data_IF_327036409545
#
_entry.id   IF_327036409545
#
_cell.length_a   1.000
_cell.length_b   1.000
_cell.length_c   1.000
_cell.angle_alpha   90.00
_cell.angle_beta   90.00
_cell.angle_gamma   90.00
#
_symmetry.space_group_name_H-M   'P 1'
#
loop_
_entity.id
_entity.type
_entity.pdbx_description
1 polymer ?
#
# COMPACT_ATOMS: atom_id res chain seq x y z
N UNK A 1 8.57 9.73 -5.31
CA UNK A 1 9.80 10.35 -5.89
C UNK A 1 10.06 11.79 -4.89
N UNK A 2 8.87 13.06 -5.25
CA UNK A 2 8.94 13.61 -4.82
C UNK A 2 9.42 13.95 -3.17
N UNK A 3 8.28 13.24 -2.72
CA UNK A 3 8.92 12.83 -0.86
C UNK A 3 10.02 12.41 -0.58
N UNK A 4 10.28 11.71 -1.46
CA UNK A 4 11.64 11.15 -0.82
C UNK A 4 12.78 12.89 -1.06
N UNK A 5 12.93 13.50 -2.38
CA UNK A 5 14.16 14.58 -2.25
C UNK A 5 13.52 15.23 -1.38
N UNK A 6 12.37 15.62 -1.16
CA UNK A 6 12.05 16.51 -0.10
C UNK A 6 12.82 16.13 1.52
N UNK A 7 12.66 14.34 1.41
CA UNK A 7 13.21 14.12 2.98
C UNK A 7 14.94 14.32 2.87
N UNK A 8 16.01 14.09 1.19
CA UNK A 8 16.95 14.66 1.66
C UNK A 8 17.17 15.93 1.73
N UNK A 9 16.62 16.84 0.97
CA UNK A 9 16.56 18.40 1.05
C UNK A 9 16.65 18.88 2.59
N UNK A 10 15.97 18.05 3.25
CA UNK A 10 15.68 18.33 4.35
C UNK A 10 16.84 18.16 5.28
N UNK A 11 17.52 16.98 5.11
CA UNK A 11 18.75 16.85 5.23
C UNK A 11 20.15 17.74 4.74
N UNK A 12 19.76 18.64 4.19
CA UNK A 12 20.73 19.26 3.05
C UNK A 12 21.65 18.70 2.10
N UNK A 13 20.95 17.75 1.64
CA UNK A 13 21.27 16.60 0.59
C UNK A 13 21.06 17.57 -1.00
N UNK A 14 22.17 17.81 -1.55
CA UNK A 14 21.54 17.93 -2.99
C UNK A 14 21.64 17.23 -3.96
N UNK A 15 20.42 17.39 -5.06
CA UNK A 15 20.59 16.98 -5.90
C UNK A 15 20.08 17.50 -7.56
N UNK A 16 19.76 16.62 -8.42
CA UNK A 16 20.33 17.87 -9.78
C UNK A 16 19.32 16.75 -11.17
N UNK A 17 18.60 18.02 -11.82
CA UNK A 17 18.11 17.43 -12.89
C UNK A 17 18.76 16.21 -14.22
N UNK A 18 18.29 15.33 -14.59
CA UNK A 18 19.13 15.14 -15.15
C UNK A 18 19.03 15.80 -16.93
N UNK A 19 20.11 16.08 -17.71
CA UNK A 19 20.89 16.88 -18.51
C UNK A 19 20.25 16.06 -19.39
N UNK A 20 21.21 14.89 -20.02
CA UNK A 20 21.20 14.07 -21.41
C UNK A 20 20.85 12.40 -21.05
N UNK A 21 19.54 11.80 -21.43
CA UNK A 21 19.95 10.78 -21.63
C UNK A 21 20.95 10.01 -21.11
N UNK A 22 20.69 8.93 -19.90
CA UNK A 22 21.45 7.46 -19.25
C UNK A 22 20.67 6.59 -19.01
N UNK A 23 21.58 5.25 -19.71
CA UNK A 23 21.35 3.92 -19.67
C UNK A 23 21.74 3.18 -18.50
N UNK A 24 21.11 2.64 -17.96
CA UNK A 24 21.29 1.99 -16.58
C UNK A 24 20.69 0.51 -16.70
N UNK A 25 21.14 -0.44 -16.41
CA UNK A 25 20.77 -2.24 -16.47
C UNK A 25 19.83 -2.71 -17.80
N UNK A 26 20.46 -1.98 -18.59
CA UNK A 26 19.03 -1.80 -20.05
C UNK A 26 17.86 -1.20 -20.08
N UNK A 27 17.62 -0.24 -18.61
CA UNK A 27 16.82 1.00 -18.93
C UNK A 27 17.13 2.15 -19.44
N UNK A 28 16.88 2.93 -20.17
CA UNK A 28 16.71 4.46 -20.53
C UNK A 28 16.07 5.38 -20.23
N UNK A 29 16.74 6.22 -19.25
CA UNK A 29 16.23 7.65 -18.31
C UNK A 29 16.43 8.88 -19.12
N UNK A 30 15.14 9.50 -19.69
CA UNK A 30 15.47 10.53 -20.39
C UNK A 30 15.24 11.94 -19.26
N UNK A 31 15.99 13.09 -19.83
CA UNK A 31 15.15 14.35 -18.95
C UNK A 31 14.25 14.60 -18.25
N UNK A 32 13.72 14.91 -17.54
CA UNK A 32 12.95 14.91 -16.79
C UNK A 32 12.21 13.46 -15.83
N UNK A 33 12.82 12.29 -16.48
CA UNK A 33 12.26 10.77 -15.70
C UNK A 33 13.33 10.34 -14.72
N UNK A 34 13.99 11.47 -14.28
CA UNK A 34 15.38 10.86 -13.39
C UNK A 34 16.13 12.22 -12.54
N UNK A 35 16.66 12.20 -11.34
CA UNK A 35 17.35 12.88 -10.84
C UNK A 35 18.72 12.18 -10.32
N UNK A 36 19.73 13.21 -10.12
CA UNK A 36 21.41 12.70 -9.91
C UNK A 36 21.38 12.82 -9.00
N UNK A 37 21.97 11.89 -7.39
CA UNK A 37 22.05 12.44 -6.13
C UNK A 37 23.48 12.37 -6.29
N UNK A 38 24.27 13.43 -6.01
CA UNK A 38 25.57 12.97 -6.02
C UNK A 38 26.33 12.42 -4.75
N UNK A 39 27.21 11.56 -4.36
CA UNK A 39 27.86 10.89 -2.67
C UNK A 39 29.23 12.24 -2.84
N UNK A 40 29.57 13.01 -3.73
CA UNK A 40 30.26 13.83 -3.25
C UNK A 40 29.88 15.26 -2.59
N UNK A 41 29.23 15.42 -1.35
CA UNK A 41 28.93 16.21 -0.53
C UNK A 41 29.08 16.22 0.76
N UNK A 42 28.81 16.96 1.80
CA UNK A 42 29.30 16.96 3.30
C UNK A 42 28.65 15.46 3.71
N UNK A 43 27.11 15.68 3.91
CA UNK A 43 26.63 14.27 3.90
C UNK A 43 26.46 12.76 3.41
N UNK A 44 28.02 13.03 3.02
CA UNK A 44 28.10 11.72 1.95
C UNK A 44 28.39 10.17 2.98
N UNK A 45 28.23 10.12 3.97
CA UNK A 45 28.11 8.78 5.22
C UNK A 45 26.71 8.56 5.52
N UNK A 46 25.73 9.75 5.55
CA UNK A 46 24.14 9.45 5.82
C UNK A 46 23.48 8.88 4.61
N UNK A 47 23.89 9.46 3.57
CA UNK A 47 23.73 9.68 1.82
C UNK A 47 23.77 8.04 1.80
N UNK A 48 24.70 7.59 2.15
CA UNK A 48 25.26 5.89 1.64
C UNK A 48 24.43 5.09 2.45
N UNK A 49 24.15 5.12 4.12
CA UNK A 49 23.65 4.73 4.75
C UNK A 49 22.17 4.49 4.57
N UNK A 50 21.47 5.41 4.04
CA UNK A 50 20.00 5.79 4.05
C UNK A 50 19.19 5.12 1.64
N UNK A 51 20.52 5.18 1.33
CA UNK A 51 20.08 4.64 0.29
C UNK A 51 20.86 3.29 -0.05
N UNK A 52 21.80 2.69 0.83
CA UNK A 52 22.09 1.47 0.43
C UNK A 52 21.34 0.05 0.66
N UNK A 53 21.81 -0.54 -0.44
CA UNK A 53 21.51 -2.27 0.46
C UNK A 53 22.32 -2.77 1.01
N UNK A 54 22.32 -3.26 2.14
CA UNK A 54 22.86 -4.27 2.88
C UNK A 54 22.61 -5.63 3.26
N UNK A 55 22.94 -6.53 3.06
CA UNK A 55 22.86 -8.02 2.76
C UNK A 55 23.83 -8.25 3.97
N UNK A 56 24.73 -8.26 3.92
CA UNK A 56 25.98 -8.84 4.72
C UNK A 56 26.27 -7.93 5.82
N UNK A 57 26.61 -8.95 7.13
CA UNK A 57 26.65 -8.45 8.17
C UNK A 57 28.24 -9.32 8.96
N UNK A 58 28.68 -8.74 9.87
CA UNK A 58 29.81 -8.92 10.69
C UNK A 58 28.99 -10.06 12.20
N UNK A 59 27.60 -9.48 12.85
CA UNK A 59 26.89 -10.26 13.87
C UNK A 59 25.52 -10.26 13.05
N UNK A 60 24.98 -11.64 13.28
CA UNK A 60 23.55 -11.89 13.47
C UNK A 60 22.60 -11.36 14.33
N UNK A 61 22.78 -10.58 15.15
CA UNK A 61 21.96 -9.98 16.29
C UNK A 61 21.63 -8.52 15.95
N UNK A 62 20.47 -8.70 16.20
CA UNK A 62 20.15 -6.83 16.07
C UNK A 62 18.72 -6.48 16.89
N UNK A 63 19.37 -5.43 17.26
CA UNK A 63 18.17 -4.87 18.68
C UNK A 63 16.89 -4.44 18.29
N UNK A 64 17.11 -4.11 17.04
CA UNK A 64 16.13 -3.58 16.45
C UNK A 64 15.30 -4.61 14.87
N UNK A 65 15.78 -3.09 14.39
CA UNK A 65 15.76 -3.91 12.47
C UNK A 65 17.34 -3.57 11.99
N UNK A 66 17.06 -4.09 10.74
CA UNK A 66 18.44 -4.88 9.83
C UNK A 66 19.10 -3.66 8.69
N UNK A 67 17.70 -2.88 8.14
CA UNK A 67 17.52 -2.39 7.01
C UNK A 67 16.58 -0.78 7.20
N UNK A 68 17.42 0.35 5.98
CA UNK A 68 16.81 1.56 6.59
C UNK A 68 16.87 1.67 5.22
N UNK A 69 16.55 1.57 4.48
CA UNK A 69 16.62 1.90 2.54
C UNK A 69 15.27 2.64 2.42
N UNK A 70 15.60 3.82 2.23
CA UNK A 70 14.28 5.12 1.83
C UNK A 70 14.23 5.25 0.70
N UNK A 71 15.24 4.65 -0.69
CA UNK A 71 14.26 4.26 -2.22
C UNK A 71 13.13 3.22 -1.74
N UNK A 72 13.25 2.72 -1.10
CA UNK A 72 12.98 1.33 -0.77
C UNK A 72 11.04 1.31 -0.12
N UNK A 73 11.48 2.24 0.98
CA UNK A 73 10.41 2.79 1.84
C UNK A 73 9.49 3.85 0.94
N UNK A 74 10.14 4.63 0.03
CA UNK A 74 9.61 5.85 -0.82
C UNK A 74 8.41 5.05 -1.67
N UNK A 75 8.78 3.51 -2.48
CA UNK A 75 8.93 3.09 -3.49
C UNK A 75 9.60 3.69 -4.77
N UNK A 76 10.36 4.01 -4.69
CA UNK A 76 11.35 4.83 -5.52
C UNK A 76 12.61 4.03 -6.06
N UNK A 77 12.63 3.54 -7.57
CA UNK A 77 13.02 3.04 -8.39
C UNK A 77 14.80 3.80 -8.31
N UNK A 78 15.79 3.41 -7.94
CA UNK A 78 17.24 3.94 -7.62
C UNK A 78 18.01 3.09 -7.78
N UNK A 79 19.18 3.49 -8.20
CA UNK A 79 20.17 2.72 -9.22
C UNK A 79 21.42 3.42 -8.55
N UNK A 80 22.74 3.05 -7.91
CA UNK A 80 24.15 3.24 -7.65
C UNK A 80 24.77 3.54 -8.84
N UNK A 81 25.71 4.71 -9.15
CA UNK A 81 26.42 4.88 -10.29
C UNK A 81 28.08 4.85 -9.95
N UNK A 82 28.43 4.22 -10.42
CA UNK A 82 29.67 3.32 -10.23
C UNK A 82 31.47 4.97 -11.13
N UNK A 83 30.06 5.52 -11.90
CA UNK A 83 31.24 6.07 -12.66
C UNK A 83 30.64 7.93 -12.43
N UNK A 84 31.58 8.88 -12.36
CA UNK A 84 31.24 10.15 -12.55
C UNK A 84 29.87 10.30 -13.36
N UNK A 85 28.84 11.35 -12.74
CA UNK A 85 27.98 11.62 -13.32
C UNK A 85 27.90 12.96 -14.48
N UNK A 86 28.87 13.42 -13.94
CA UNK A 86 29.24 15.16 -14.37
C UNK A 86 28.83 15.59 -15.79
N UNK A 87 28.70 14.63 -16.67
CA UNK A 87 28.52 14.93 -17.91
C UNK A 87 26.63 14.50 -18.16
N UNK A 88 25.96 14.16 -17.87
CA UNK A 88 24.40 13.56 -17.33
C UNK A 88 23.94 14.75 -16.00
N UNK A 89 25.02 15.36 -15.44
CA UNK A 89 24.28 16.63 -14.33
C UNK A 89 23.53 17.40 -15.02
N UNK A 90 22.66 18.24 -14.79
CA UNK A 90 21.89 19.52 -14.97
C UNK A 90 22.18 20.38 -13.91
N UNK A 91 21.11 21.49 -13.62
CA UNK A 91 20.74 22.37 -12.52
C UNK A 91 20.60 21.11 -11.50
N UNK A 92 21.56 22.46 -10.79
CA UNK A 92 20.49 21.97 -9.41
C UNK A 92 19.07 22.02 -9.37
N UNK A 93 18.57 20.78 -8.53
CA UNK A 93 16.96 21.45 -7.98
C UNK A 93 16.84 22.35 -6.79
N UNK A 94 15.95 23.13 -7.28
CA UNK A 94 15.62 23.71 -5.78
C UNK A 94 14.59 22.75 -4.89
N UNK A 95 14.26 24.14 -4.23
CA UNK A 95 13.41 23.02 -2.52
C UNK A 95 12.30 22.07 -3.68
N UNK A 96 11.89 20.99 -3.46
CA UNK A 96 11.05 19.96 -4.31
C UNK A 96 9.98 20.35 -3.71
N UNK A 97 8.54 20.98 -4.68
CA UNK A 97 7.31 20.32 -3.97
C UNK A 97 6.62 19.45 -4.59
N UNK A 98 5.40 18.59 -3.84
CA UNK A 98 4.41 18.12 -4.62
C UNK A 98 3.79 18.78 -5.43
N UNK A 99 3.39 18.18 -6.94
CA UNK A 99 3.18 18.85 -7.90
C UNK A 99 2.02 18.37 -8.82
N UNK A 100 1.16 18.25 -10.23
CA UNK A 100 1.14 17.71 -11.24
C UNK A 100 -0.52 17.14 -10.53
N UNK A 101 -1.25 18.41 -9.75
CA UNK A 101 -2.58 18.46 -9.39
C UNK A 101 -2.98 19.51 -10.13
N UNK A 102 -4.01 18.51 -10.94
CA UNK A 102 -4.68 19.75 -12.20
C UNK A 102 -5.82 18.94 -12.76
N UNK A 103 -7.24 19.55 -13.18
CA UNK A 103 -8.29 18.97 -13.84
C UNK A 103 -7.94 19.93 -15.53
N UNK A 104 -8.32 18.68 -15.90
CA UNK A 104 -7.49 18.65 -17.36
C UNK A 104 -8.96 19.00 -18.16
N UNK A 105 -9.65 19.06 -19.20
CA UNK A 105 -10.82 18.99 -19.87
C UNK A 105 -11.56 19.99 -19.55
N UNK A 106 -11.43 21.12 -18.17
CA UNK A 106 -12.29 21.99 -18.02
C UNK A 106 -13.53 21.54 -16.77
N UNK A 107 -14.71 21.70 -17.72
CA UNK A 107 -16.05 21.29 -16.79
C UNK A 107 -16.58 20.22 -17.29
N UNK A 108 -16.87 18.90 -16.76
CA UNK A 108 -17.45 17.69 -17.40
C UNK A 108 -18.76 17.64 -17.53
N UNK A 109 -19.29 17.18 -18.68
CA UNK A 109 -20.57 17.18 -18.79
C UNK A 109 -20.99 15.63 -18.10
N UNK A 110 -20.13 15.04 -18.41
CA UNK A 110 -20.35 13.34 -17.98
C UNK A 110 -19.79 12.76 -16.92
N UNK A 111 -18.43 12.97 -16.25
CA UNK A 111 -18.00 12.27 -15.55
C UNK A 111 -16.69 12.59 -15.83
N UNK A 112 -15.93 12.77 -14.41
CA UNK A 112 -14.80 12.89 -13.94
C UNK A 112 -14.05 11.86 -13.87
N UNK A 113 -13.12 11.87 -14.00
CA UNK A 113 -12.09 10.20 -13.78
C UNK A 113 -10.32 10.87 -13.40
N UNK A 114 -10.34 10.52 -12.29
CA UNK A 114 -9.23 10.51 -11.50
C UNK A 114 -8.40 9.20 -11.49
N UNK A 115 -7.47 9.55 -12.17
CA UNK A 115 -6.00 8.43 -12.15
C UNK A 115 -5.89 8.09 -10.61
N UNK A 116 -5.60 6.61 -10.42
CA UNK A 116 -5.15 6.19 -9.21
C UNK A 116 -3.33 5.55 -9.17
N UNK A 117 -2.75 6.98 -9.25
CA UNK A 117 -0.99 6.56 -9.26
C UNK A 117 -1.07 8.11 -8.34
N UNK A 118 -1.48 8.70 -7.54
CA UNK A 118 -1.02 9.87 -6.97
C UNK A 118 -1.37 9.28 -5.13
N UNK A 119 -0.27 9.25 -4.65
CA UNK A 119 -0.30 8.91 -3.16
C UNK A 119 -1.70 9.61 -2.58
N UNK A 120 -2.09 10.36 -2.73
CA UNK A 120 -3.43 11.20 -1.92
C UNK A 120 -4.49 10.74 -2.10
N UNK A 121 -4.67 10.25 -3.56
CA UNK A 121 -5.61 9.74 -4.53
C UNK A 121 -6.74 8.80 -3.25
N UNK A 122 -6.18 8.51 -2.49
CA UNK A 122 -7.23 7.77 -1.38
C UNK A 122 -7.78 8.63 -0.31
N UNK A 123 -7.15 9.62 0.04
CA UNK A 123 -7.72 11.04 0.51
C UNK A 123 -8.95 11.83 -0.29
N UNK A 124 -8.59 12.29 -1.73
CA UNK A 124 -9.62 12.61 -2.55
C UNK A 124 -10.77 11.76 -2.76
N UNK A 125 -10.46 10.26 -3.12
CA UNK A 125 -11.41 9.14 -2.85
C UNK A 125 -12.25 9.20 -1.58
N UNK A 126 -11.39 9.42 -0.18
CA UNK A 126 -12.60 9.70 0.56
C UNK A 126 -13.79 10.74 0.83
N UNK A 127 -13.08 11.96 0.62
CA UNK A 127 -13.59 13.34 0.61
C UNK A 127 -15.17 13.73 -0.50
N UNK A 128 -14.67 12.59 -1.93
CA UNK A 128 -15.94 12.47 -2.98
C UNK A 128 -16.82 11.43 -2.22
N UNK A 129 -16.23 10.40 -1.49
CA UNK A 129 -17.41 9.68 -0.74
C UNK A 129 -18.31 10.50 0.41
N UNK A 130 -17.70 10.69 1.08
CA UNK A 130 -17.88 11.97 2.16
C UNK A 130 -18.98 12.79 1.92
N UNK A 131 -18.72 13.67 0.62
CA UNK A 131 -20.08 14.68 -0.69
C UNK A 131 -21.19 14.00 -0.87
N UNK A 132 -21.20 12.75 -0.31
CA UNK A 132 -22.47 11.69 -1.08
C UNK A 132 -22.22 11.83 -2.66
N UNK A 133 -20.74 11.27 -3.37
CA UNK A 133 -20.77 11.19 -4.55
C UNK A 133 -20.30 9.52 -4.32
N UNK A 134 -20.97 9.09 -5.55
CA UNK A 134 -21.12 7.43 -5.90
C UNK A 134 -20.10 7.28 -7.15
N UNK A 135 -18.79 7.30 -6.44
CA UNK A 135 -17.32 7.19 -7.42
C UNK A 135 -17.25 5.65 -8.21
N UNK A 136 -17.09 5.33 -9.14
CA UNK A 136 -16.81 3.92 -9.71
C UNK A 136 -15.63 3.61 -9.97
N UNK A 137 -15.25 2.31 -9.45
CA UNK A 137 -14.06 1.79 -9.65
C UNK A 137 -13.68 0.71 -10.69
N UNK A 138 -12.91 1.54 -11.52
CA UNK A 138 -12.55 1.11 -13.36
C UNK A 138 -11.89 -0.60 -13.28
N UNK A 139 -12.24 -1.71 -13.04
CA UNK A 139 -11.58 -2.88 -13.23
C UNK A 139 -10.78 -3.08 -13.98
N UNK A 140 -10.97 -2.76 -15.68
CA UNK A 140 -9.98 -2.83 -16.79
C UNK A 140 -9.41 -1.50 -17.36
N UNK A 141 -8.75 -1.36 -17.97
CA UNK A 141 -8.17 -0.21 -18.30
C UNK A 141 -8.97 0.00 -19.79
N UNK A 142 -9.06 1.33 -20.25
CA UNK A 142 -9.89 2.19 -21.31
C UNK A 142 -9.14 3.27 -21.61
N UNK A 143 -9.89 3.80 -22.78
CA UNK A 143 -9.41 5.27 -23.16
C UNK A 143 -10.51 5.96 -23.46
N UNK A 144 -10.24 7.58 -23.68
CA UNK A 144 -11.15 8.58 -23.52
C UNK A 144 -11.02 9.31 -24.29
N UNK A 145 -11.26 10.49 -24.89
CA UNK A 145 -10.63 11.64 -25.38
C UNK A 145 -11.55 12.90 -25.06
N UNK A 146 -9.90 13.26 -24.46
CA UNK A 146 -10.28 14.62 -23.68
C UNK A 146 -9.57 15.93 -24.48
N UNK A 147 -10.03 16.61 -24.93
CA UNK A 147 -9.49 18.17 -25.10
C UNK A 147 -9.27 17.38 -26.68
N UNK A 148 -10.02 16.60 -27.37
CA UNK A 148 -9.47 15.92 -28.94
C UNK A 148 -8.29 14.77 -28.84
N UNK A 149 -7.29 14.81 -27.61
CA UNK A 149 -6.85 13.96 -27.26
C UNK A 149 -7.06 12.76 -26.94
N UNK A 150 -6.44 11.49 -27.03
CA UNK A 150 -6.82 9.86 -26.23
C UNK A 150 -5.91 10.07 -25.74
N UNK A 151 -6.19 9.60 -23.66
CA UNK A 151 -6.47 9.73 -23.06
C UNK A 151 -6.43 8.00 -22.37
N UNK A 152 -5.18 7.54 -21.84
CA UNK A 152 -5.69 6.03 -21.94
C UNK A 152 -5.86 5.65 -19.74
N UNK A 153 -6.06 5.09 -19.16
CA UNK A 153 -6.37 4.86 -17.65
C UNK A 153 -6.22 3.44 -17.67
N UNK A 154 -5.50 3.54 -16.55
CA UNK A 154 -5.37 2.12 -15.98
C UNK A 154 -6.42 1.32 -15.13
N UNK A 155 -6.16 0.35 -15.01
CA UNK A 155 -7.12 -0.30 -13.74
C UNK A 155 -7.09 0.52 -12.47
N UNK A 156 -7.93 0.89 -11.79
CA UNK A 156 -8.23 1.26 -10.60
C UNK A 156 -8.72 2.63 -10.47
N UNK A 157 -8.46 3.31 -11.86
CA UNK A 157 -9.00 4.67 -12.19
C UNK A 157 -10.42 4.87 -11.48
N UNK A 158 -10.55 6.13 -10.99
CA UNK A 158 -12.04 6.41 -10.63
C UNK A 158 -13.14 7.16 -11.27
N UNK A 159 -14.41 6.70 -11.28
CA UNK A 159 -14.99 7.01 -12.26
C UNK A 159 -15.91 8.20 -11.61
N UNK A 160 -16.08 8.90 -11.55
CA UNK A 160 -16.86 10.32 -10.66
C UNK A 160 -17.40 10.97 -11.48
N UNK A 161 -19.31 10.21 -11.85
CA UNK A 161 -20.30 11.06 -12.33
C UNK A 161 -20.75 11.81 -12.15
N UNK A 162 -21.05 13.36 -13.08
CA UNK A 162 -21.63 14.22 -12.29
C UNK A 162 -23.31 14.34 -12.16
N UNK A 163 -23.42 13.49 -12.58
CA UNK A 163 -25.36 12.75 -12.68
C UNK A 163 -24.99 11.37 -11.26
N UNK A 164 -25.57 11.88 -10.27
CA UNK A 164 -25.32 11.13 -9.08
C UNK A 164 -26.99 10.59 -9.58
N UNK A 165 -27.38 8.75 -8.81
CA UNK A 165 -28.44 7.86 -9.31
C UNK A 165 -29.43 8.33 -8.00
N UNK A 166 -28.82 8.72 -6.87
CA UNK A 166 -29.77 8.45 -6.00
C UNK A 166 -30.67 9.91 -6.04
N UNK A 167 -31.88 9.83 -5.71
CA UNK A 167 -32.60 10.93 -5.71
C UNK A 167 -32.67 11.74 -4.54
N UNK A 168 -31.85 11.35 -3.25
CA UNK A 168 -31.67 12.24 -2.21
C UNK A 168 -30.56 13.34 -2.50
N UNK A 169 -29.66 12.84 -3.39
CA UNK A 169 -28.20 13.47 -4.10
C UNK A 169 -28.58 14.94 -4.51
N UNK A 170 -28.40 15.95 -3.42
CA UNK A 170 -28.41 17.31 -3.75
C UNK A 170 -27.51 18.36 -4.35
N UNK A 171 -25.95 17.83 -4.57
CA UNK A 171 -24.86 17.71 -4.92
C UNK A 171 -25.44 18.14 -6.33
N UNK A 172 -24.69 19.65 -6.55
CA UNK A 172 -24.66 20.30 -7.58
C UNK A 172 -23.74 20.07 -8.97
N UNK A 173 -23.69 19.78 -10.24
CA UNK A 173 -22.42 19.85 -10.94
C UNK A 173 -21.30 21.03 -11.12
N UNK A 174 -22.00 21.63 -10.40
CA UNK A 174 -20.98 23.57 -9.93
C UNK A 174 -19.75 22.66 -8.38
N UNK A 175 -20.64 22.13 -7.42
CA UNK A 175 -20.10 21.64 -6.01
C UNK A 175 -18.88 19.98 -6.70
N UNK A 176 -19.64 19.81 -7.37
CA UNK A 176 -18.89 18.37 -7.76
C UNK A 176 -17.29 19.24 -8.80
N UNK A 177 -17.66 19.79 -9.50
CA UNK A 177 -16.51 20.84 -10.35
C UNK A 177 -15.39 21.17 -9.51
N UNK A 178 -15.67 22.46 -8.03
CA UNK A 178 -15.18 22.88 -7.56
C UNK A 178 -14.32 21.86 -6.46
N UNK A 179 -15.58 20.93 -6.14
CA UNK A 179 -14.72 19.47 -5.55
C UNK A 179 -13.39 19.49 -6.29
N UNK A 180 -13.45 18.80 -7.77
CA UNK A 180 -12.34 18.05 -8.20
C UNK A 180 -10.91 19.62 -8.07
N UNK A 181 -11.52 21.14 -8.37
CA UNK A 181 -10.37 21.48 -8.76
C UNK A 181 -9.98 22.11 -7.72
N UNK A 182 -10.82 21.57 -6.67
CA UNK A 182 -9.83 22.14 -5.04
C UNK A 182 -9.01 20.79 -4.57
N UNK A 183 -9.26 19.07 -4.80
CA UNK A 183 -8.94 18.30 -4.41
C UNK A 183 -7.52 17.74 -5.47
N UNK A 184 -8.10 18.37 -6.96
CA UNK A 184 -6.22 18.11 -7.75
C UNK A 184 -5.47 18.76 -7.21
N UNK A 185 -5.55 20.53 -6.58
CA UNK A 185 -4.63 21.18 -6.24
C UNK A 185 -4.28 20.96 -5.07
N UNK A 186 -4.82 20.70 -3.65
CA UNK A 186 -4.60 20.55 -2.53
C UNK A 186 -3.87 19.35 -1.90
N UNK A 187 -4.36 17.81 -2.83
CA UNK A 187 -4.11 16.34 -2.87
C UNK A 187 -3.19 15.99 -4.21
N UNK A 188 -2.63 17.06 -5.06
CA UNK A 188 -2.14 16.49 -6.44
C UNK A 188 -2.41 15.25 -7.07
N UNK A 189 -3.61 14.52 -7.25
CA UNK A 189 -4.04 13.95 -7.95
C UNK A 189 -4.44 14.71 -9.41
N UNK A 190 -4.57 13.92 -10.65
CA UNK A 190 -5.09 14.48 -11.67
C UNK A 190 -6.36 13.85 -12.07
N UNK A 191 -7.13 14.83 -12.17
CA UNK A 191 -8.29 14.62 -12.77
C UNK A 191 -8.51 15.29 -13.88
N UNK A 192 -9.37 14.30 -14.58
CA UNK A 192 -10.01 14.29 -16.33
C UNK A 192 -10.97 14.77 -16.30
N UNK A 193 -11.46 15.81 -17.34
CA UNK A 193 -13.12 15.73 -17.21
C UNK A 193 -13.76 15.13 -18.88
N UNK A 194 -14.71 14.06 -18.43
CA UNK A 194 -15.06 13.81 -19.91
C UNK A 194 -16.37 14.24 -20.19
N UNK A 195 -16.66 15.19 -21.55
CA UNK A 195 -18.20 15.32 -21.72
C UNK A 195 -18.99 14.33 -22.48
N UNK A 196 -18.54 12.75 -22.46
CA UNK A 196 -19.14 12.15 -22.95
C UNK A 196 -19.17 10.36 -21.90
N UNK A 197 -20.28 9.29 -21.93
CA UNK A 197 -19.94 8.17 -21.60
C UNK A 197 -19.32 7.33 -22.47
N UNK A 198 -18.88 7.72 -23.45
CA UNK A 198 -18.51 6.72 -24.16
C UNK A 198 -17.38 6.49 -24.35
N UNK A 199 -16.68 5.90 -24.18
CA UNK A 199 -14.77 5.05 -24.32
C UNK A 199 -14.96 5.25 -25.62
N UNK A 200 -12.95 5.58 -25.83
CA UNK A 200 -12.16 5.35 -27.64
C UNK A 200 -12.09 3.82 -27.32
N UNK A 201 -12.10 3.11 -25.96
CA UNK A 201 -11.40 1.71 -26.27
C UNK A 201 -11.98 1.47 -24.96
N UNK A 202 -11.98 -0.09 -24.57
CA UNK A 202 -12.86 -0.41 -23.09
C UNK A 202 -14.38 -0.55 -23.22
N UNK A 203 -14.59 -0.92 -21.77
CA UNK A 203 -16.02 -0.29 -21.63
C UNK A 203 -16.53 1.05 -21.30
N UNK A 204 -17.30 1.04 -21.31
CA UNK A 204 -18.15 2.77 -21.40
C UNK A 204 -18.54 3.16 -19.90
N UNK A 205 -18.08 4.56 -19.34
CA UNK A 205 -17.88 4.95 -18.82
C UNK A 205 -19.12 4.98 -17.47
N UNK A 206 -19.04 3.86 -16.55
CA UNK A 206 -20.13 3.18 -15.84
C UNK A 206 -20.80 2.01 -16.15
N UNK A 207 -20.52 1.34 -17.25
CA UNK A 207 -20.50 -0.14 -17.82
C UNK A 207 -19.99 -1.25 -16.88
N UNK A 208 -20.18 -2.75 -17.27
CA UNK A 208 -20.41 -3.43 -16.21
C UNK A 208 -19.35 -3.65 -15.74
N UNK A 209 -17.76 -3.31 -16.18
CA UNK A 209 -16.48 -3.52 -15.82
C UNK A 209 -16.39 -2.12 -14.23
N UNK A 210 -17.42 -1.52 -13.95
CA UNK A 210 -16.98 -0.80 -13.13
C UNK A 210 -17.85 -0.87 -12.24
N UNK A 211 -17.55 -0.88 -10.58
CA UNK A 211 -17.88 -0.82 -9.40
C UNK A 211 -18.18 0.23 -8.99
N UNK A 212 -19.61 0.46 -8.11
CA UNK A 212 -19.92 1.05 -7.47
C UNK A 212 -19.31 0.90 -6.30
N UNK A 213 -18.49 2.09 -6.00
CA UNK A 213 -17.78 1.96 -4.37
C UNK A 213 -18.73 2.92 -3.07
N UNK A 214 -18.24 2.11 -2.52
CA UNK A 214 -19.40 2.50 -1.03
C UNK A 214 -18.27 3.18 0.01
N UNK A 215 -18.70 4.31 1.03
CA UNK A 215 -18.01 4.80 1.70
C UNK A 215 -17.50 3.73 3.06
N UNK A 216 -16.32 4.09 3.16
CA UNK A 216 -15.59 3.19 3.76
C UNK A 216 -15.94 3.57 5.63
N UNK A 217 -16.70 3.07 6.49
CA UNK A 217 -16.93 3.30 7.94
C UNK A 217 -16.12 2.27 8.72
N UNK A 218 -14.40 2.88 8.96
CA UNK A 218 -13.35 1.82 9.35
C UNK A 218 -13.17 1.41 10.93
N UNK A 219 -13.23 0.52 11.36
CA UNK A 219 -12.83 0.29 12.65
C UNK A 219 -11.29 0.15 12.71
N UNK A 220 -10.45 0.21 13.96
CA UNK A 220 -9.30 0.00 13.90
C UNK A 220 -9.59 -1.49 15.37
N UNK A 221 -9.23 -2.49 15.38
CA UNK A 221 -9.00 -2.83 16.88
C UNK A 221 -8.07 -2.69 17.36
N UNK A 222 -8.34 -2.37 18.79
CA UNK A 222 -7.18 -2.08 19.78
C UNK A 222 -7.63 -2.07 20.53
N UNK A 223 -6.69 -1.43 21.80
CA UNK A 223 -6.44 -2.02 23.38
C UNK A 223 -5.96 -3.57 23.63
N UNK A 224 -6.03 -3.87 24.81
CA UNK A 224 -5.78 -5.68 25.27
C UNK A 224 -5.75 -6.49 24.08
N UNK A 225 -4.48 -7.39 24.04
CA UNK A 225 -4.34 -7.88 22.66
C UNK A 225 -3.66 -7.57 21.72
N UNK A 226 -3.38 -6.01 21.51
CA UNK A 226 -3.34 -5.20 20.45
C UNK A 226 -1.39 -4.57 20.36
N UNK A 227 -0.87 -4.56 19.49
CA UNK A 227 0.58 -3.72 19.55
C UNK A 227 -0.02 -2.81 19.20
N UNK A 228 0.39 -1.52 20.46
CA UNK A 228 0.07 -0.82 19.90
C UNK A 228 0.91 0.48 19.20
N UNK A 229 2.13 0.15 18.64
CA UNK A 229 2.83 0.02 17.37
C UNK A 229 2.09 -0.16 15.99
N UNK A 230 1.65 -1.41 15.93
CA UNK A 230 0.54 -1.89 14.73
C UNK A 230 -0.66 -0.64 14.75
N UNK A 231 -1.18 -0.57 15.89
CA UNK A 231 -2.51 0.17 15.95
C UNK A 231 -2.19 1.96 15.46
N UNK A 232 -0.95 2.18 16.34
CA UNK A 232 -0.84 3.81 16.07
C UNK A 232 -0.38 4.23 14.54
N UNK A 233 0.29 2.96 13.45
CA UNK A 233 0.49 3.05 12.30
C UNK A 233 -0.11 3.14 11.59
N UNK A 234 -1.77 2.35 11.81
CA UNK A 234 -2.55 2.27 10.93
C UNK A 234 -3.49 3.68 10.94
N UNK A 235 -3.84 3.99 12.47
CA UNK A 235 -4.42 5.21 12.45
C UNK A 235 -3.67 6.68 12.35
N UNK A 236 -2.62 6.41 12.47
CA UNK A 236 -1.66 7.76 12.08
C UNK A 236 -1.83 7.68 10.20
N UNK A 237 -1.45 6.65 9.77
CA UNK A 237 -2.22 6.80 7.98
C UNK A 237 -3.50 7.25 7.58
N UNK A 238 -4.38 6.58 7.98
CA UNK A 238 -5.72 6.67 8.08
C UNK A 238 -5.99 8.38 8.62
N UNK A 239 -5.87 8.25 9.63
CA UNK A 239 -6.55 9.28 10.22
C UNK A 239 -5.57 10.93 10.10
N UNK A 240 -4.09 10.83 10.63
CA UNK A 240 -3.45 12.10 10.15
C UNK A 240 -3.10 12.08 8.41
N UNK A 241 -2.77 11.39 8.26
CA UNK A 241 -1.88 11.73 6.83
C UNK A 241 -3.23 12.10 5.77
N UNK A 242 -3.97 10.65 5.86
CA UNK A 242 -5.36 10.68 4.88
C UNK A 242 -6.44 10.75 4.79
N UNK A 243 -6.58 11.76 5.91
CA UNK A 243 -7.52 12.46 6.48
C UNK A 243 -8.95 11.65 6.77
N UNK A 244 -8.87 10.31 6.70
CA UNK A 244 -9.83 9.29 6.88
C UNK A 244 -10.49 9.08 7.91
N UNK A 245 -11.81 9.31 8.52
CA UNK A 245 -12.10 8.71 9.97
C UNK A 245 -11.96 7.44 10.16
N UNK A 246 -11.17 7.25 11.44
CA UNK A 246 -11.20 5.51 11.57
C UNK A 246 -11.42 5.72 13.28
N UNK A 247 -12.23 4.84 13.60
CA UNK A 247 -12.40 4.35 14.99
C UNK A 247 -11.59 3.38 15.50
N UNK A 248 -11.04 3.63 16.85
CA UNK A 248 -10.43 2.85 17.61
C UNK A 248 -11.17 1.85 18.51
N UNK A 249 -11.70 0.85 17.82
CA UNK A 249 -12.54 -0.31 18.64
C UNK A 249 -11.68 -1.16 19.36
N UNK A 250 -12.10 -1.41 20.42
CA UNK A 250 -11.23 -1.91 21.79
C UNK A 250 -11.68 -3.61 21.45
N UNK A 251 -10.58 -4.04 21.40
CA UNK A 251 -11.18 -5.72 20.91
C UNK A 251 -11.27 -6.53 22.19
N UNK A 252 -12.81 -6.34 22.60
CA UNK A 252 -12.93 -6.75 23.97
C UNK A 252 -14.68 -6.73 23.72
N UNK A 253 -15.88 -7.67 24.04
CA UNK A 253 -16.78 -7.69 23.65
C UNK A 253 -17.57 -7.32 22.62
N UNK A 254 -16.67 -7.83 21.56
CA UNK A 254 -17.09 -7.70 19.82
C UNK A 254 -18.47 -8.11 19.77
N UNK A 255 -19.80 -7.94 20.31
CA UNK A 255 -20.80 -7.65 19.75
C UNK A 255 -21.62 -7.22 18.57
N UNK A 256 -22.57 -7.93 18.06
CA UNK A 256 -23.20 -7.58 16.53
C UNK A 256 -23.57 -5.67 16.47
N UNK A 257 -24.30 -5.37 17.41
CA UNK A 257 -24.41 -4.15 17.47
C UNK A 257 -22.89 -3.03 17.20
N UNK A 258 -22.40 -3.41 17.97
CA UNK A 258 -20.77 -2.55 17.47
C UNK A 258 -20.34 -2.87 16.50
N UNK A 259 -20.16 -4.17 15.88
CA UNK A 259 -19.75 -4.00 14.30
C UNK A 259 -20.78 -3.82 13.39
N UNK A 260 -21.75 -3.43 13.38
CA UNK A 260 -22.77 -3.15 12.61
C UNK A 260 -22.54 -1.75 11.85
N UNK A 261 -21.69 -1.37 12.97
CA UNK A 261 -21.97 0.70 12.47
C UNK A 261 -20.57 0.86 11.71
N UNK A 262 -19.63 -0.49 11.36
CA UNK A 262 -18.67 -0.34 10.27
C UNK A 262 -18.62 -1.36 9.09
N UNK A 263 -18.05 -1.23 8.14
CA UNK A 263 -18.25 -1.77 6.69
C UNK A 263 -16.73 -2.46 6.39
N UNK A 264 -16.00 -2.00 7.42
CA UNK A 264 -14.70 -2.20 7.38
C UNK A 264 -13.84 -2.59 8.84
N UNK A 265 -12.99 -3.64 8.76
CA UNK A 265 -12.78 -3.71 10.23
C UNK A 265 -11.20 -3.95 9.88
N UNK A 266 -10.53 -3.57 10.33
CA UNK A 266 -8.89 -3.81 10.14
C UNK A 266 -8.28 -4.14 11.66
N UNK A 267 -7.47 -5.68 11.59
CA UNK A 267 -6.97 -6.38 12.78
C UNK A 267 -5.50 -6.30 12.73
N UNK A 268 -4.86 -4.88 13.13
CA UNK A 268 -3.74 -4.94 13.69
C UNK A 268 -2.58 -6.06 13.61
N UNK A 269 -1.51 -6.02 13.99
CA UNK A 269 -0.25 -6.89 14.89
C UNK A 269 -1.22 -6.48 16.46
N UNK A 270 -0.94 -8.50 16.94
CA UNK A 270 -1.71 -8.52 17.87
C UNK A 270 -2.03 -9.92 18.07
N UNK A 271 -2.03 -10.31 19.36
CA UNK A 271 -2.51 -11.95 19.69
C UNK A 271 -3.92 -11.90 20.09
N UNK A 272 -4.77 -11.27 20.40
CA UNK A 272 -6.23 -10.97 21.07
C UNK A 272 -6.45 -12.10 22.04
N UNK A 273 -5.69 -12.34 22.96
CA UNK A 273 -6.10 -13.80 24.07
C UNK A 273 -7.94 -13.23 25.17
N UNK A 274 -7.82 -11.86 24.89
CA UNK A 274 -9.15 -11.59 25.40
C UNK A 274 -10.37 -11.69 24.71
N UNK A 275 -9.94 -12.09 23.42
CA UNK A 275 -11.30 -12.06 22.82
C UNK A 275 -11.57 -13.99 22.56
N UNK A 276 -13.39 -13.93 23.23
CA UNK A 276 -13.52 -15.05 23.25
C UNK A 276 -14.50 -15.91 22.43
N UNK A 277 -15.07 -16.95 22.31
CA UNK A 277 -15.51 -17.82 21.27
C UNK A 277 -16.76 -16.93 20.76
N UNK A 278 -17.37 -16.17 21.87
CA UNK A 278 -18.44 -15.22 21.10
C UNK A 278 -18.18 -14.16 20.16
N UNK A 279 -17.08 -13.33 20.59
CA UNK A 279 -16.60 -12.63 19.92
C UNK A 279 -15.86 -13.30 18.47
N UNK A 280 -15.39 -14.06 18.50
CA UNK A 280 -15.19 -14.78 16.93
C UNK A 280 -16.12 -15.14 16.28
N UNK A 281 -17.02 -15.57 16.75
CA UNK A 281 -18.44 -15.99 15.91
C UNK A 281 -19.10 -15.12 15.38
N UNK A 282 -19.31 -14.02 16.62
CA UNK A 282 -19.54 -12.45 15.79
C UNK A 282 -18.79 -11.89 14.89
N UNK A 283 -17.74 -12.15 15.02
CA UNK A 283 -16.89 -11.50 13.47
C UNK A 283 -16.98 -12.24 12.36
N UNK A 284 -16.94 -13.46 12.32
CA UNK A 284 -17.16 -14.42 11.06
C UNK A 284 -18.58 -14.42 10.65
N UNK A 285 -20.00 -14.06 11.73
CA UNK A 285 -20.88 -13.41 11.03
C UNK A 285 -21.07 -12.23 10.44
N UNK A 286 -20.23 -11.25 11.04
CA UNK A 286 -20.34 -9.87 9.92
C UNK A 286 -18.99 -10.27 8.86
N UNK A 287 -18.08 -10.70 8.80
CA UNK A 287 -17.54 -10.85 7.50
C UNK A 287 -18.72 -11.40 6.83
N UNK A 288 -19.29 -12.65 6.81
CA UNK A 288 -20.17 -13.59 6.42
C UNK A 288 -21.40 -12.69 5.82
N UNK A 289 -21.83 -11.34 6.31
CA UNK A 289 -22.80 -10.65 6.25
C UNK A 289 -22.38 -9.46 5.14
N UNK A 290 -21.19 -9.28 4.67
CA UNK A 290 -20.71 -8.38 3.51
C UNK A 290 -19.55 -7.48 4.60
N UNK A 291 -18.90 -7.34 5.78
CA UNK A 291 -18.17 -7.16 6.13
C UNK A 291 -16.73 -7.41 5.33
N UNK A 292 -15.83 -6.30 5.51
CA UNK A 292 -14.40 -6.42 4.80
C UNK A 292 -13.66 -6.72 5.86
N UNK A 293 -12.79 -7.64 6.05
CA UNK A 293 -11.68 -8.04 7.06
C UNK A 293 -10.12 -7.70 7.02
N UNK A 294 -9.33 -6.68 7.31
CA UNK A 294 -8.02 -6.71 7.34
C UNK A 294 -7.27 -7.09 8.32
N UNK A 295 -6.45 -8.18 7.62
CA UNK A 295 -5.72 -8.50 8.74
C UNK A 295 -3.65 -8.16 8.97
N UNK A 296 -2.93 -7.76 9.30
CA UNK A 296 -2.00 -7.26 9.35
C UNK A 296 -0.86 -8.02 9.90
N UNK A 297 0.50 -8.58 9.67
CA UNK A 297 1.42 -9.41 10.18
C UNK A 297 0.78 -10.55 11.25
N UNK A 298 1.01 -10.64 12.78
CA UNK A 298 -0.24 -11.90 14.06
C UNK A 298 -1.36 -11.30 13.72
N UNK A 299 -1.62 -10.16 13.43
CA UNK A 299 -3.45 -10.12 13.03
C UNK A 299 -4.05 -10.89 12.25
N UNK A 300 -2.84 -11.09 10.98
CA UNK A 300 -3.63 -11.84 10.52
C UNK A 300 -3.33 -13.37 9.95
N UNK A 301 -2.32 -13.64 11.11
CA UNK A 301 -2.22 -14.86 11.88
C UNK A 301 -3.39 -15.47 12.68
N UNK A 302 -3.82 -14.53 13.46
CA UNK A 302 -4.80 -14.58 14.55
C UNK A 302 -5.77 -15.10 13.56
N UNK A 303 -6.23 -14.54 12.42
CA UNK A 303 -7.78 -14.64 11.79
C UNK A 303 -7.55 -16.18 11.11
N UNK A 304 -6.54 -16.50 10.72
CA UNK A 304 -5.95 -17.68 10.24
C UNK A 304 -6.14 -19.29 11.22
N UNK A 305 -5.80 -18.85 12.57
CA UNK A 305 -5.81 -19.42 13.91
C UNK A 305 -6.99 -19.60 14.28
N UNK A 306 -7.95 -18.91 14.63
CA UNK A 306 -9.46 -19.04 14.99
C UNK A 306 -9.82 -19.31 14.32
N UNK A 307 -9.70 -19.50 12.46
CA UNK A 307 -10.41 -20.46 11.51
C UNK A 307 -11.81 -19.61 11.43
N UNK A 308 -11.57 -17.77 11.23
CA UNK A 308 -12.01 -17.00 10.82
C UNK A 308 -12.31 -17.21 8.82
N UNK A 309 -10.77 -17.12 8.38
CA UNK A 309 -10.26 -17.75 7.21
C UNK A 309 -9.84 -19.23 6.93
N UNK A 310 -10.26 -19.80 6.18
CA UNK A 310 -9.33 -20.95 5.92
C UNK A 310 -7.64 -20.77 5.26
N UNK A 311 -6.92 -20.73 5.78
CA UNK A 311 -5.73 -20.56 5.20
C UNK A 311 -4.76 -21.24 6.33
N UNK A 312 -3.65 -21.17 5.43
CA UNK A 312 -2.57 -21.87 6.69
C UNK A 312 -1.71 -20.96 6.75
N UNK A 313 -0.99 -20.95 7.99
CA UNK A 313 0.46 -20.62 7.90
C UNK A 313 1.46 -21.61 7.95
N UNK A 314 2.83 -21.49 7.29
CA UNK A 314 3.28 -22.22 7.19
C UNK A 314 3.94 -23.05 8.40
N UNK A 315 4.30 -24.52 8.72
CA UNK A 315 4.82 -24.79 9.73
C UNK A 315 6.22 -24.64 10.11
N UNK A 316 6.98 -23.96 10.74
CA UNK A 316 8.12 -23.52 11.40
C UNK A 316 8.55 -24.67 11.71
N UNK A 317 9.62 -25.49 11.71
CA UNK A 317 10.34 -26.82 12.28
C UNK A 317 11.12 -25.78 13.61
N UNK A 318 10.74 -26.83 14.91
CA UNK A 318 11.58 -26.07 15.75
C UNK A 318 12.74 -27.03 15.45
N UNK A 319 13.64 -25.91 15.49
CA UNK A 319 15.01 -26.24 16.02
C UNK A 319 15.44 -26.47 17.27
N UNK A 320 15.51 -28.17 17.19
CA UNK A 320 16.49 -29.05 18.17
C UNK A 320 18.01 -28.49 18.08
N UNK A 321 18.06 -27.69 19.37
CA UNK A 321 19.42 -27.07 19.32
C UNK A 321 20.02 -27.92 20.88
N UNK A 322 21.00 -28.68 19.80
CA UNK A 322 22.13 -29.68 20.75
C UNK A 322 23.21 -29.05 20.68
N UNK A 323 23.70 -27.33 21.74
CA UNK A 323 24.27 -26.71 21.44
C UNK A 323 24.89 -26.35 22.82
N UNK A 324 25.90 -26.04 23.75
CA UNK A 324 26.58 -25.58 24.64
C UNK A 324 25.29 -23.96 24.71
N UNK A 325 24.77 -24.05 26.41
CA UNK A 325 23.85 -22.88 26.55
C UNK A 325 24.36 -21.71 26.17
N UNK A 326 25.61 -20.94 26.58
CA UNK A 326 25.72 -19.87 26.12
C UNK A 326 25.79 -19.43 25.02
N UNK A 327 25.90 -20.46 23.45
CA UNK A 327 25.29 -19.92 22.54
C UNK A 327 23.98 -20.23 22.02
N UNK A 328 23.02 -20.62 23.13
CA UNK A 328 21.72 -20.74 22.44
C UNK A 328 20.79 -19.66 22.40
N UNK A 329 21.44 -18.18 22.88
CA UNK A 329 20.72 -17.16 22.84
C UNK A 329 21.14 -16.18 21.46
N UNK A 330 22.53 -16.68 20.75
CA UNK A 330 23.02 -16.35 19.50
C UNK A 330 22.28 -16.75 18.71
N UNK A 331 22.38 -18.23 18.41
CA UNK A 331 21.57 -19.20 17.85
C UNK A 331 20.03 -18.86 17.38
N UNK A 332 19.30 -18.41 18.37
CA UNK A 332 17.60 -18.40 18.57
C UNK A 332 17.84 -16.91 17.98
N UNK A 333 18.49 -15.90 18.29
CA UNK A 333 18.86 -14.63 18.05
C UNK A 333 18.61 -14.61 16.53
N UNK A 334 19.87 -15.18 15.98
CA UNK A 334 19.89 -15.19 14.81
C UNK A 334 18.49 -15.78 13.54
N UNK A 335 17.44 -16.49 14.29
CA UNK A 335 16.62 -16.99 13.59
C UNK A 335 15.23 -15.64 13.28
N UNK A 336 15.58 -14.59 14.03
CA UNK A 336 14.47 -13.61 14.09
C UNK A 336 14.89 -12.88 13.14
N UNK A 337 13.59 -12.44 12.30
CA UNK A 337 13.43 -11.29 11.28
C UNK A 337 12.89 -9.86 11.99
N UNK A 338 13.67 -8.75 12.50
CA UNK A 338 13.78 -7.98 13.42
C UNK A 338 13.01 -6.69 12.65
N UNK A 339 13.15 -6.93 11.49
CA UNK A 339 12.75 -5.93 10.26
C UNK A 339 13.94 -5.99 9.18
N UNK A 340 13.68 -6.26 8.25
CA UNK A 340 14.31 -6.45 6.82
C UNK A 340 13.10 -6.50 5.43
N UNK A 341 14.10 -6.14 4.72
CA UNK A 341 12.81 -5.73 2.86
C UNK A 341 13.42 -6.65 1.76
N UNK A 342 11.96 -7.13 1.65
CA UNK A 342 11.70 -8.24 0.50
C UNK A 342 11.14 -8.26 -0.79
N UNK A 343 11.72 -8.07 -1.80
CA UNK A 343 10.90 -8.23 -2.75
C UNK A 343 9.56 -9.32 -2.77
N UNK A 344 8.38 -8.68 -3.34
CA UNK A 344 7.32 -9.27 -3.63
C UNK A 344 6.41 -8.97 -5.05
N UNK A 345 6.18 -9.85 -5.52
CA UNK A 345 5.55 -10.07 -6.72
C UNK A 345 3.87 -9.80 -6.69
N UNK A 346 3.42 -9.25 -7.32
CA UNK A 346 2.04 -8.64 -7.17
C UNK A 346 0.93 -8.90 -8.15
N UNK A 347 -0.06 -9.29 -8.35
CA UNK A 347 -1.30 -9.61 -9.15
C UNK A 347 -1.66 -8.09 -9.27
N UNK A 348 -0.81 -7.10 -10.53
CA UNK A 348 -1.66 -6.30 -10.71
C UNK A 348 -3.10 -6.12 -11.46
N UNK A 349 -3.42 -7.39 -11.47
CA UNK A 349 -4.95 -7.64 -12.19
C UNK A 349 -5.87 -7.11 -10.58
N UNK A 350 -5.28 -7.56 -9.70
CA UNK A 350 -6.72 -7.67 -8.29
C UNK A 350 -6.50 -6.38 -7.97
N UNK A 351 -7.66 -5.84 -7.50
CA UNK A 351 -7.96 -4.53 -6.92
C UNK A 351 -7.04 -3.98 -5.81
N UNK A 352 -6.15 -4.91 -4.82
CA UNK A 352 -5.73 -4.38 -3.83
C UNK A 352 -4.35 -4.42 -4.27
N UNK A 353 -3.56 -4.54 -5.61
CA UNK A 353 -2.72 -4.16 -6.36
C UNK A 353 -3.00 -3.00 -7.13
N UNK A 354 -3.91 -2.17 -7.36
CA UNK A 354 -4.27 -1.55 -8.48
C UNK A 354 -3.25 -0.21 -8.10
N UNK A 355 -2.60 0.62 -9.17
CA UNK A 355 -1.62 1.53 -8.90
C UNK A 355 -0.32 1.15 -8.49
N UNK A 356 0.02 -0.28 -8.76
CA UNK A 356 1.62 -0.57 -8.45
C UNK A 356 1.96 -1.43 -9.50
N UNK A 357 3.31 -1.63 -9.99
CA UNK A 357 4.11 -2.64 -10.37
C UNK A 357 4.12 -3.83 -10.13
N UNK A 358 4.26 -4.74 -10.89
CA UNK A 358 4.39 -6.15 -10.53
C UNK A 358 5.29 -6.40 -9.70
N UNK A 359 6.22 -5.82 -9.13
CA UNK A 359 7.21 -5.96 -8.08
C UNK A 359 7.25 -4.69 -7.09
N UNK A 360 7.08 -4.61 -5.99
CA UNK A 360 7.29 -4.24 -4.93
C UNK A 360 8.22 -4.61 -3.49
N UNK A 361 8.72 -3.77 -2.86
CA UNK A 361 9.04 -3.95 -1.43
C UNK A 361 8.68 -3.75 -0.54
N UNK A 362 8.38 -4.92 0.69
CA UNK A 362 7.57 -4.49 1.43
C UNK A 362 8.99 -4.95 2.94
N UNK A 363 8.56 -4.28 3.89
CA UNK A 363 8.73 -4.08 4.75
C UNK A 363 8.47 -5.86 6.03
N UNK A 364 9.42 -6.43 6.32
CA UNK A 364 8.72 -7.22 7.11
C UNK A 364 9.05 -7.67 8.43
N UNK A 365 8.60 -7.97 9.11
CA UNK A 365 8.94 -8.24 10.92
C UNK A 365 8.33 -9.42 11.51
N UNK A 366 9.12 -10.65 12.06
CA UNK A 366 9.13 -11.79 12.21
C UNK A 366 8.85 -13.20 11.26
N UNK A 367 8.61 -14.43 11.63
CA UNK A 367 9.26 -15.13 10.81
C UNK A 367 7.31 -16.19 10.65
N UNK A 368 6.39 -15.86 10.69
CA UNK A 368 5.30 -16.16 10.43
C UNK A 368 5.30 -16.08 8.62
N UNK A 369 5.67 -17.05 8.27
CA UNK A 369 4.86 -17.33 6.51
C UNK A 369 3.49 -18.02 6.71
N UNK A 370 3.31 -17.31 5.10
CA UNK A 370 1.80 -18.02 4.97
C UNK A 370 2.16 -19.31 4.07
N UNK A 371 1.44 -20.23 3.50
CA UNK A 371 1.32 -20.94 2.27
C UNK A 371 0.78 -20.08 1.67
N UNK A 372 0.82 -20.53 -0.09
CA UNK A 372 -0.17 -19.67 -1.26
C UNK A 372 -1.76 -20.43 -0.61
N UNK A 373 -2.77 -19.69 -1.16
CA UNK A 373 -3.82 -19.82 -0.92
C UNK A 373 -4.50 -21.04 -2.18
N UNK A 374 -5.01 -21.43 -2.03
CA UNK A 374 -5.58 -22.82 -2.65
C UNK A 374 -6.97 -21.99 -3.63
N UNK A 375 -7.70 -20.91 -2.92
CA UNK A 375 -8.54 -20.41 -3.07
C UNK A 375 -8.00 -19.66 -4.73
N UNK A 376 -9.17 -19.53 -5.78
CA UNK A 376 -9.48 -19.02 -6.82
C UNK A 376 -8.64 -17.75 -6.67
N UNK A 377 -7.69 -16.78 -7.35
CA UNK A 377 -7.26 -15.60 -7.56
C UNK A 377 -6.70 -15.45 -6.27
N UNK A 378 -6.75 -16.00 -5.36
CA UNK A 378 -6.79 -15.33 -3.71
C UNK A 378 -5.27 -14.46 -3.54
N UNK A 379 -4.14 -14.88 -4.56
CA UNK A 379 -2.83 -14.85 -4.01
C UNK A 379 -2.52 -13.63 -4.85
N UNK A 380 -2.68 -12.14 -4.45
CA UNK A 380 -2.35 -10.87 -4.40
C UNK A 380 -1.08 -10.65 -4.56
N UNK A 381 -0.51 -10.90 -3.45
CA UNK A 381 1.01 -10.77 -3.03
C UNK A 381 2.03 -12.26 -3.00
N UNK A 382 2.96 -12.86 -3.75
CA UNK A 382 3.99 -13.51 -3.24
C UNK A 382 5.26 -13.09 -3.14
N UNK A 383 6.06 -13.88 -2.06
CA UNK A 383 7.49 -13.35 -2.04
C UNK A 383 8.36 -14.59 -3.26
N UNK A 384 9.33 -13.23 -3.74
CA UNK A 384 10.21 -14.08 -4.96
C UNK A 384 10.88 -15.11 -4.24
N UNK A 385 12.21 -15.67 -5.12
CA UNK A 385 12.30 -16.90 -5.09
C UNK A 385 13.59 -16.64 -4.21
N UNK A 386 14.22 -15.56 -4.78
CA UNK A 386 15.26 -15.00 -3.90
C UNK A 386 14.78 -13.35 -3.55
N UNK A 387 13.99 -13.24 -1.88
CA UNK A 387 12.85 -12.28 -1.81
C UNK A 387 13.31 -11.21 -1.13
N UNK A 388 14.91 -11.37 -0.44
CA UNK A 388 15.81 -10.46 0.44
C UNK A 388 16.51 -9.30 -0.54
N UNK A 389 15.74 -8.13 -0.23
CA UNK A 389 16.31 -6.88 -1.16
C UNK A 389 17.16 -6.18 -0.17
N UNK A 390 17.19 -5.89 1.32
CA UNK A 390 18.22 -5.52 2.36
C UNK A 390 17.96 -5.83 3.66
N UNK A 391 18.39 -5.99 4.70
CA UNK A 391 18.45 -6.76 6.08
C UNK A 391 19.11 -8.14 6.14
N UNK A 392 18.89 -8.70 7.63
CA UNK A 392 19.13 -9.69 7.42
C UNK A 392 18.16 -11.00 7.84
N UNK A 393 18.64 -11.99 7.48
CA UNK A 393 17.66 -13.30 7.50
C UNK A 393 18.29 -14.78 7.65
N UNK A 394 18.64 -15.26 8.36
CA UNK A 394 18.78 -17.05 8.70
C UNK A 394 18.70 -17.41 7.19
N UNK A 395 19.89 -18.56 7.11
CA UNK A 395 19.26 -19.23 5.86
C UNK A 395 18.30 -20.33 5.68
N UNK A 396 17.95 -20.29 7.23
CA UNK A 396 16.97 -21.46 7.15
C UNK A 396 15.49 -20.44 6.80
N UNK A 397 15.21 -19.20 7.70
CA UNK A 397 14.15 -18.08 7.38
C UNK A 397 14.73 -18.00 5.60
N UNK A 398 15.32 -17.86 4.99
CA UNK A 398 15.41 -17.57 3.75
C UNK A 398 15.15 -18.86 2.76
N UNK A 399 14.95 -20.04 3.40
CA UNK A 399 14.42 -21.38 2.56
C UNK A 399 13.21 -21.08 2.88
N UNK A 400 12.41 -20.64 4.01
CA UNK A 400 10.87 -20.94 4.13
C UNK A 400 10.30 -19.42 3.58
N UNK A 401 10.44 -18.47 3.75
CA UNK A 401 10.27 -17.60 2.95
C UNK A 401 10.13 -17.26 1.60
N UNK A 402 10.15 -17.91 0.95
CA UNK A 402 10.87 -18.26 -1.30
C UNK A 402 9.30 -18.50 -1.33
N UNK A 403 9.15 -18.27 -2.26
CA UNK A 403 7.58 -18.60 -2.61
C UNK A 403 6.63 -18.67 -2.08
N UNK A 404 6.27 -17.73 -0.79
CA UNK A 404 5.13 -17.95 -0.09
C UNK A 404 4.40 -16.80 -0.04
N UNK A 405 3.11 -16.63 0.29
CA UNK A 405 2.50 -15.57 0.58
C UNK A 405 2.64 -14.69 1.28
N UNK A 406 2.52 -12.97 0.83
CA UNK A 406 2.64 -11.79 1.27
C UNK A 406 1.68 -11.11 1.49
N UNK A 407 0.99 -11.60 0.54
CA UNK A 407 -1.17 -10.77 0.35
C UNK A 407 -2.03 -12.18 -0.04
N UNK A 408 -2.83 -12.19 0.45
CA UNK A 408 -4.11 -13.12 0.48
C UNK A 408 -5.04 -11.95 0.32
N UNK A 409 -6.22 -12.51 -0.60
CA UNK A 409 -7.67 -11.64 -0.43
C UNK A 409 -8.44 -12.83 -1.31
N UNK A 410 -9.72 -12.85 -0.73
CA UNK A 410 -10.61 -13.45 -1.08
C UNK A 410 -12.07 -13.42 -0.64
N UNK A 411 -12.79 -13.75 -1.29
CA UNK A 411 -14.29 -13.26 -0.44
C UNK A 411 -14.55 -14.65 0.25
N UNK A 412 -15.32 -14.20 1.16
CA UNK A 412 -16.07 -15.08 2.16
C UNK A 412 -17.32 -14.90 2.90
N UNK A 413 -18.13 -15.41 1.72
CA UNK A 413 -19.58 -15.49 2.07
C UNK A 413 -19.97 -13.98 1.45
N UNK A 414 -20.63 -13.17 2.09
CA UNK A 414 -20.89 -11.61 1.03
C UNK A 414 -19.54 -11.04 1.48
N UNK A 415 -19.14 -10.99 2.36
CA UNK A 415 -17.41 -10.00 2.57
C UNK A 415 -16.54 -10.46 1.73
N UNK A 416 -15.51 -10.11 2.35
CA UNK A 416 -14.00 -10.42 1.85
C UNK A 416 -13.09 -10.08 2.97
N UNK A 417 -11.91 -11.07 3.13
CA UNK A 417 -11.03 -10.95 4.33
C UNK A 417 -9.51 -10.44 3.11
N UNK A 418 -9.16 -10.06 3.82
CA UNK A 418 -7.36 -9.58 3.24
C UNK A 418 -6.81 -9.66 4.73
N UNK A 419 -5.51 -10.45 4.07
CA UNK A 419 -4.31 -10.86 4.80
C UNK A 419 -3.21 -10.35 4.48
N UNK A 420 -2.21 -9.57 5.50
CA UNK A 420 -1.08 -9.36 5.16
C UNK A 420 -0.10 -9.81 6.16
N UNK A 421 0.48 -10.79 5.54
CA UNK A 421 2.12 -11.48 6.04
C UNK A 421 3.13 -10.06 7.07
N UNK A 422 2.65 -9.09 6.15
CA UNK A 422 3.53 -8.13 6.20
C UNK A 422 3.40 -6.87 6.89
N UNK A 423 3.76 -5.78 7.68
CA UNK A 423 3.25 -4.48 7.49
C UNK A 423 3.24 -3.37 6.35
N UNK A 424 2.27 -3.07 6.01
CA UNK A 424 2.33 -2.48 4.81
C UNK A 424 2.30 -0.83 4.93
N UNK A 425 2.12 -0.63 6.32
CA UNK A 425 2.69 1.05 6.80
C UNK A 425 3.60 1.42 8.19
N UNK A 426 4.99 0.51 8.26
CA UNK A 426 5.13 0.18 8.82
C UNK A 426 6.14 1.90 9.59
N UNK A 427 6.04 2.27 10.34
CA UNK A 427 6.43 3.21 11.57
C UNK A 427 6.10 4.72 10.76
N UNK A 428 4.82 4.63 10.17
CA UNK A 428 4.55 6.06 9.20
C UNK A 428 5.91 6.53 8.24
N UNK A 429 7.59 5.59 7.97
CA UNK A 429 8.25 5.93 6.98
C UNK A 429 8.14 5.20 5.88
N UNK A 430 7.31 4.45 5.52
CA UNK A 430 7.44 3.26 4.71
C UNK A 430 5.85 3.88 3.65
N UNK A 431 6.13 4.54 2.88
CA UNK A 431 5.47 5.16 2.25
C UNK A 431 4.74 4.08 1.25
N UNK A 432 5.82 3.25 0.61
CA UNK A 432 6.02 2.68 -0.92
C UNK A 432 4.74 1.73 -0.66
N UNK A 433 4.41 1.24 0.15
CA UNK A 433 3.31 0.12 0.54
C UNK A 433 1.59 0.39 1.14
N UNK A 434 1.70 1.90 1.48
CA UNK A 434 0.71 2.09 2.46
C UNK A 434 -0.55 2.13 1.28
N UNK A 435 -0.68 2.52 0.05
CA UNK A 435 -1.27 1.93 -1.03
C UNK A 435 -2.10 0.83 -1.40
N UNK A 436 -1.19 -0.36 -0.72
CA UNK A 436 -2.02 -1.54 -0.62
C UNK A 436 -3.09 -1.84 0.45
N UNK A 437 -2.46 -1.16 1.54
CA UNK A 437 -3.64 -1.10 2.65
C UNK A 437 -5.28 -0.70 2.84
N UNK A 438 -4.61 0.88 1.78
CA UNK A 438 -6.19 1.73 1.41
C UNK A 438 -6.75 0.88 0.45
N UNK A 439 -6.06 0.35 -0.33
CA UNK A 439 -6.70 -0.15 -1.72
C UNK A 439 -7.87 -1.59 -0.70
N UNK A 440 -7.02 -2.32 -0.03
CA UNK A 440 -7.87 -2.71 1.02
C UNK A 440 -8.71 -2.18 1.94
N UNK A 441 -9.20 -1.21 2.23
CA UNK A 441 -9.95 -0.23 2.78
C UNK A 441 -10.99 -0.06 1.34
N UNK A 442 -10.75 0.86 0.58
CA UNK A 442 -11.52 1.11 -0.76
C UNK A 442 -12.43 -0.11 -1.55
N UNK A 443 -11.52 -1.07 -2.16
CA UNK A 443 -11.18 -1.78 -3.18
C UNK A 443 -12.23 -3.18 -2.48
N UNK A 444 -12.14 -3.43 -0.72
CA UNK A 444 -12.35 -4.83 -0.20
C UNK A 444 -13.17 -5.21 -0.85
N UNK A 445 -14.41 -4.89 -1.30
CA UNK A 445 -15.53 -5.15 -1.73
C UNK A 445 -15.91 -5.54 -3.27
N UNK A 446 -14.65 -5.20 -4.17
CA UNK A 446 -14.73 -5.29 -5.42
C UNK A 446 -14.12 -6.61 -6.09
N UNK A 447 -14.42 -7.47 -5.42
CA UNK A 447 -13.40 -8.78 -6.18
C UNK A 447 -14.36 -9.78 -5.41
#
# INVERSE_FOLDING_TARGET
AQMLIQNLQKHRIVAYALKKPITIKQTKYNPTEAIIVPTNQPQTRFLKGIMEKVTEFEDSLFYDVSAWSLPHAYGVKSHELKQNPKTHMGSQLEEVFLDGGEVIGGKAKSAYIMKWNRYYAPKSLYKILDSGILPRLANAPFSTIINGNKVEFERGSIVIPVNQRDADSRITHRQIHQLMERLSKSDHVQIYASNTAATASGSFLGGATHTVLEKPKVAILSGSGTSSYGVGEIWHLTNSRMKIPSSLLNAENLNKWKLANYNTIIVPDGYYQELESIDIQNLKEWVLNGGTLIGTQTGSQWLINKKIINEKVKSTENMKLDIPYDQVRTVSGAQRIGGAIFEVELDETHPIAYGYNKKTSLFRRGTHFFELSEGPSANVGRYTNNPLVSGYISEEKAAEIKNTASIIARRQGLGHVVLFADNPSFRAFWYGTDGLLLNAIFFGQSF
#
